data_IF_880839886660
#
_entry.id   IF_880839886660
#
_cell.length_a   1.000
_cell.length_b   1.000
_cell.length_c   1.000
_cell.angle_alpha   90.00
_cell.angle_beta   90.00
_cell.angle_gamma   90.00
#
_symmetry.space_group_name_H-M   'P 1'
#
loop_
_entity.id
_entity.type
_entity.pdbx_description
1 polymer ?
#
# COMPACT_ATOMS: atom_id res chain seq x y z
N UNK A 1 13.99 12.11 -29.27
CA UNK A 1 12.31 12.62 -29.35
C UNK A 1 11.80 12.51 -30.40
N UNK A 2 11.85 12.57 -31.88
CA UNK A 2 10.78 11.89 -32.85
C UNK A 2 10.60 10.92 -32.55
N UNK A 3 11.68 10.00 -32.84
CA UNK A 3 11.33 8.41 -32.72
C UNK A 3 10.58 7.29 -31.20
N UNK A 4 10.70 8.61 -30.36
CA UNK A 4 10.09 8.27 -29.03
C UNK A 4 8.31 8.63 -29.03
N UNK A 5 8.13 9.88 -29.53
CA UNK A 5 6.62 10.07 -29.82
C UNK A 5 5.70 9.59 -30.83
N UNK A 6 6.49 9.13 -31.78
CA UNK A 6 5.82 7.62 -33.03
C UNK A 6 5.27 6.62 -31.96
N UNK A 7 6.72 6.41 -31.43
CA UNK A 7 6.44 4.96 -30.34
C UNK A 7 5.38 4.77 -29.16
N UNK A 8 5.13 6.19 -29.29
CA UNK A 8 3.62 6.26 -27.87
C UNK A 8 2.69 6.42 -28.90
N UNK A 9 2.65 7.02 -30.23
CA UNK A 9 1.31 7.55 -30.26
C UNK A 9 0.82 6.34 -31.10
N UNK A 10 1.53 5.77 -31.65
CA UNK A 10 1.54 3.92 -32.21
C UNK A 10 0.62 3.07 -31.42
N UNK A 11 1.07 3.35 -30.07
CA UNK A 11 0.48 2.46 -28.69
C UNK A 11 -0.93 2.85 -28.10
N UNK A 12 -1.05 3.94 -28.68
CA UNK A 12 -2.55 4.82 -27.86
C UNK A 12 -3.73 4.60 -28.92
N UNK A 13 -5.33 4.49 -28.26
CA UNK A 13 -5.99 4.66 -29.02
C UNK A 13 -6.35 6.05 -29.80
N UNK A 14 -7.31 6.39 -30.06
CA UNK A 14 -7.97 7.72 -30.56
C UNK A 14 -8.06 8.61 -29.40
N UNK A 15 -8.62 7.84 -28.42
CA UNK A 15 -9.35 8.97 -27.05
C UNK A 15 -8.01 9.41 -26.61
N UNK A 16 -6.60 8.68 -26.50
CA UNK A 16 -5.08 8.31 -25.33
C UNK A 16 -4.67 9.44 -26.16
N UNK A 17 -4.65 9.28 -27.81
CA UNK A 17 -4.29 10.28 -28.21
C UNK A 17 -4.26 11.49 -28.26
N UNK A 18 -5.78 11.54 -28.55
CA UNK A 18 -6.39 13.05 -28.87
C UNK A 18 -5.61 13.99 -27.49
N UNK A 19 -5.95 13.04 -26.29
CA UNK A 19 -5.18 14.05 -24.58
C UNK A 19 -3.55 14.61 -25.14
N UNK A 20 -2.66 13.40 -25.27
CA UNK A 20 -1.32 13.62 -25.81
C UNK A 20 -0.98 14.46 -26.95
N UNK A 21 -1.87 14.91 -28.23
CA UNK A 21 -1.39 15.37 -29.57
C UNK A 21 -1.06 16.62 -29.69
N UNK A 22 -1.53 17.43 -28.54
CA UNK A 22 -0.88 18.94 -28.23
C UNK A 22 0.75 18.73 -27.48
N UNK A 23 0.83 17.63 -27.27
CA UNK A 23 2.24 17.95 -26.53
C UNK A 23 3.60 17.87 -27.36
N UNK A 24 4.48 18.75 -26.62
CA UNK A 24 5.49 18.80 -27.72
C UNK A 24 6.88 18.36 -27.65
N UNK A 25 6.81 17.12 -26.63
CA UNK A 25 7.75 16.35 -26.42
C UNK A 25 7.09 14.82 -25.84
N UNK A 26 8.05 13.98 -26.18
CA UNK A 26 8.09 12.83 -26.14
C UNK A 26 7.54 12.76 -24.39
N UNK A 27 8.02 13.13 -23.90
CA UNK A 27 8.50 13.30 -22.31
C UNK A 27 7.04 13.97 -21.95
N UNK A 28 6.85 15.06 -22.25
CA UNK A 28 5.13 16.16 -21.53
C UNK A 28 3.78 14.50 -22.13
N UNK A 29 4.49 13.94 -23.56
CA UNK A 29 3.11 12.98 -23.66
C UNK A 29 3.24 11.85 -22.71
N UNK A 30 4.30 11.20 -22.31
CA UNK A 30 4.53 10.68 -20.79
C UNK A 30 4.15 11.05 -19.66
N UNK A 31 4.54 12.31 -19.30
CA UNK A 31 3.99 12.91 -18.32
C UNK A 31 2.96 12.98 -17.98
N UNK A 32 1.77 13.31 -19.29
CA UNK A 32 0.35 13.41 -19.33
C UNK A 32 -0.38 12.25 -19.19
N UNK A 33 0.23 11.12 -19.62
CA UNK A 33 -0.23 9.44 -19.52
C UNK A 33 -0.02 9.27 -18.01
N UNK A 34 1.28 9.20 -17.72
CA UNK A 34 1.39 9.04 -16.23
C UNK A 34 0.10 9.79 -15.29
N UNK A 35 0.24 11.01 -15.31
CA UNK A 35 -1.22 11.62 -14.71
C UNK A 35 -2.40 11.22 -14.65
N UNK A 36 -2.46 10.75 -15.82
CA UNK A 36 -3.84 10.73 -16.09
C UNK A 36 -4.15 8.93 -15.78
N UNK A 37 -3.57 7.80 -15.60
CA UNK A 37 -3.46 6.70 -15.30
C UNK A 37 -3.26 6.42 -14.09
N UNK A 38 -1.93 7.25 -13.59
CA UNK A 38 -1.37 6.78 -12.18
C UNK A 38 -1.83 7.80 -10.98
N UNK A 39 -2.13 9.06 -11.42
CA UNK A 39 -2.22 10.52 -10.65
C UNK A 39 -0.85 11.09 -10.77
N UNK A 40 -1.09 12.18 -10.18
CA UNK A 40 0.20 12.91 -9.75
C UNK A 40 0.87 12.39 -8.90
N UNK A 41 2.40 12.62 -8.61
CA UNK A 41 3.09 11.75 -6.93
C UNK A 41 2.71 12.83 -5.85
N UNK A 42 2.17 13.77 -6.23
CA UNK A 42 1.52 14.92 -4.65
C UNK A 42 0.23 13.89 -4.41
N UNK A 43 -0.98 13.27 -5.32
CA UNK A 43 -1.81 12.71 -4.83
C UNK A 43 -1.01 10.97 -4.54
N UNK A 44 -0.20 10.23 -5.12
CA UNK A 44 0.13 9.61 -4.46
C UNK A 44 0.94 9.52 -3.03
N UNK A 45 1.05 10.29 -3.36
CA UNK A 45 2.12 10.57 -1.54
C UNK A 45 1.24 10.82 -0.81
N UNK A 46 0.34 11.88 -0.75
CA UNK A 46 -0.98 12.33 0.09
C UNK A 46 -1.76 10.94 0.75
N UNK A 47 -1.85 10.20 -0.47
CA UNK A 47 -2.46 8.66 -0.17
C UNK A 47 -1.82 7.51 0.59
N UNK A 48 -0.58 7.14 0.46
CA UNK A 48 0.44 6.81 1.16
C UNK A 48 0.54 7.48 2.75
N UNK A 49 0.48 9.29 2.97
CA UNK A 49 0.85 9.38 4.38
C UNK A 49 -0.63 9.29 5.20
N UNK A 50 -2.05 9.18 4.16
CA UNK A 50 -3.19 9.10 4.69
C UNK A 50 -3.20 7.26 5.08
N UNK A 51 -2.41 6.27 4.84
CA UNK A 51 -2.66 4.93 4.71
C UNK A 51 -1.24 4.79 5.76
N UNK A 52 -0.55 5.55 6.01
CA UNK A 52 0.59 5.56 7.08
C UNK A 52 0.29 5.57 8.18
N UNK A 53 -0.32 6.47 8.24
CA UNK A 53 -1.10 7.28 9.42
C UNK A 53 -2.36 5.86 10.18
N UNK A 54 -2.85 5.79 9.24
CA UNK A 54 -3.88 4.39 9.41
C UNK A 54 -3.71 3.39 9.70
N UNK A 55 -2.71 3.02 9.48
CA UNK A 55 -1.46 2.04 9.88
C UNK A 55 -0.59 2.15 11.35
N UNK A 56 -0.42 3.56 11.13
CA UNK A 56 0.42 3.65 12.70
C UNK A 56 -0.77 4.04 13.92
N UNK A 57 -1.74 4.32 13.53
CA UNK A 57 -3.49 4.53 14.55
C UNK A 57 -3.72 3.44 14.75
N UNK A 58 -3.88 2.22 13.82
CA UNK A 58 -4.14 1.13 13.63
C UNK A 58 -4.40 0.09 15.15
N UNK A 59 -5.70 0.07 15.63
CA UNK A 59 -5.52 -0.62 16.64
C UNK A 59 -7.32 -1.78 16.83
N UNK A 60 -7.25 -2.57 17.56
CA UNK A 60 -8.65 -3.69 17.47
C UNK A 60 -10.00 -2.54 17.87
N UNK A 61 -10.93 -2.85 17.30
CA UNK A 61 -12.20 -2.22 18.07
C UNK A 61 -12.68 -2.92 19.38
N UNK A 62 -13.49 -2.55 20.06
CA UNK A 62 -13.80 -2.79 21.12
C UNK A 62 -15.18 -4.15 20.85
N UNK A 63 -15.72 -4.38 19.91
CA UNK A 63 -16.77 -5.48 19.25
C UNK A 63 -16.21 -5.83 17.82
N UNK A 64 -15.15 -5.75 17.17
CA UNK A 64 -14.19 -6.58 16.22
C UNK A 64 -13.91 -7.77 16.82
N UNK A 65 -13.76 -8.90 15.89
CA UNK A 65 -13.45 -10.29 16.59
C UNK A 65 -11.90 -10.13 15.88
N UNK A 66 -10.88 -11.18 15.90
CA UNK A 66 -10.00 -11.30 15.90
C UNK A 66 -9.55 -11.31 13.86
N UNK A 67 -10.41 -12.17 13.56
CA UNK A 67 -10.43 -12.30 11.84
C UNK A 67 -11.02 -10.51 11.06
N UNK A 68 -11.68 -9.77 11.64
CA UNK A 68 -12.21 -8.34 11.32
C UNK A 68 -11.27 -7.75 11.21
N UNK A 69 -10.32 -7.82 12.39
CA UNK A 69 -9.05 -6.69 12.16
C UNK A 69 -8.14 -7.43 11.82
N UNK A 70 -7.81 -8.51 11.25
CA UNK A 70 -6.80 -8.78 10.38
C UNK A 70 -7.38 -8.71 8.85
N UNK A 71 -8.74 -8.97 8.42
CA UNK A 71 -9.43 -8.41 7.05
C UNK A 71 -8.17 -6.55 7.15
N UNK A 72 -8.84 -5.88 8.00
CA UNK A 72 -8.94 -4.76 8.25
C UNK A 72 -7.16 -4.37 7.82
N UNK A 73 -6.41 -4.67 9.06
CA UNK A 73 -4.96 -4.49 9.17
C UNK A 73 -4.15 -4.92 7.24
N UNK A 74 -4.59 -6.20 6.90
CA UNK A 74 -4.27 -6.63 5.05
C UNK A 74 -4.77 -5.88 3.99
N UNK A 75 -6.12 -4.87 4.71
CA UNK A 75 -6.26 -4.49 3.23
C UNK A 75 -5.49 -3.05 3.45
N UNK A 76 -5.09 -2.39 4.61
CA UNK A 76 -4.14 -1.31 4.61
C UNK A 76 -2.61 -1.75 4.08
N UNK A 77 -2.14 -2.59 4.31
CA UNK A 77 -0.99 -3.33 4.04
C UNK A 77 -0.65 -3.72 2.28
N UNK A 78 -2.12 -4.32 1.60
CA UNK A 78 -2.60 -4.27 0.18
C UNK A 78 -2.24 -2.76 -0.46
N UNK A 79 -3.11 -2.00 0.15
CA UNK A 79 -3.25 -0.54 -0.39
C UNK A 79 -1.84 0.33 -0.63
N UNK A 80 -0.93 -0.05 0.89
CA UNK A 80 0.34 0.38 0.85
C UNK A 80 1.19 -0.10 0.12
N UNK A 81 0.95 -1.48 -0.32
CA UNK A 81 2.27 -2.26 -1.10
C UNK A 81 1.90 -2.23 -2.58
N UNK A 82 0.61 -1.62 -3.20
CA UNK A 82 0.39 -1.28 -4.41
C UNK A 82 0.91 0.03 -4.78
N UNK A 83 0.80 0.75 -4.10
CA UNK A 83 1.76 1.97 -3.94
C UNK A 83 3.49 1.97 -3.48
N UNK A 84 4.38 0.97 -3.29
CA UNK A 84 5.59 0.63 -3.58
C UNK A 84 5.87 0.91 -1.89
N UNK A 85 4.94 0.87 -1.02
CA UNK A 85 5.31 0.86 0.65
C UNK A 85 5.03 -0.37 1.28
N UNK A 86 6.13 -1.21 2.00
CA UNK A 86 6.02 -2.33 2.09
C UNK A 86 6.39 -2.17 3.29
N UNK A 87 5.75 -3.17 4.25
CA UNK A 87 6.27 -3.40 5.45
C UNK A 87 6.93 -5.25 5.68
N UNK A 88 7.91 -5.29 6.22
CA UNK A 88 8.33 -6.66 6.01
C UNK A 88 7.36 -7.75 7.35
N UNK A 89 7.50 -8.82 7.23
CA UNK A 89 6.82 -9.70 7.53
C UNK A 89 6.65 -9.46 9.68
N UNK A 90 7.81 -9.25 9.83
CA UNK A 90 8.39 -9.10 11.22
C UNK A 90 7.53 -7.70 11.74
N UNK A 91 7.84 -6.33 10.90
CA UNK A 91 7.01 -5.64 11.57
C UNK A 91 5.35 -5.51 11.60
N UNK A 92 5.22 -6.55 10.70
CA UNK A 92 3.64 -6.44 10.51
C UNK A 92 2.67 -7.70 11.91
N UNK A 93 3.71 -8.62 12.18
CA UNK A 93 3.80 -9.26 13.46
C UNK A 93 3.78 -8.47 14.71
N UNK A 94 4.67 -7.63 14.88
CA UNK A 94 5.16 -7.19 15.96
C UNK A 94 3.85 -5.82 15.92
N UNK A 95 2.82 -5.63 14.49
CA UNK A 95 2.53 -4.06 14.87
C UNK A 95 1.04 -4.88 15.03
N UNK A 96 0.38 -5.84 14.76
CA UNK A 96 -0.88 -6.94 14.91
C UNK A 96 -0.58 -7.10 16.58
N UNK A 97 0.22 -7.76 17.14
CA UNK A 97 0.60 -8.00 18.61
C UNK A 97 0.45 -6.68 19.68
N UNK A 98 1.52 -5.47 18.76
CA UNK A 98 0.82 -3.96 19.89
C UNK A 98 -0.56 -3.37 19.71
N UNK A 99 -1.22 -4.27 18.56
CA UNK A 99 -2.56 -3.32 18.28
C UNK A 99 -3.96 -4.19 19.09
N UNK A 100 -3.32 -5.55 19.51
CA UNK A 100 -4.73 -6.26 20.83
C UNK A 100 -4.78 -5.61 21.69
N UNK A 101 -6.23 -5.77 22.42
CA UNK A 101 -6.62 -5.20 23.59
C UNK A 101 -5.64 -5.63 25.03
N UNK A 102 -5.62 -4.31 25.50
CA UNK A 102 -4.71 -5.02 27.59
C UNK A 102 -4.78 -6.91 27.99
N UNK A 103 -6.35 -7.09 27.92
CA UNK A 103 -6.88 -8.67 27.65
C UNK A 103 -6.15 -9.94 27.34
N UNK A 104 -5.25 -9.29 26.23
CA UNK A 104 -3.95 -10.42 25.32
C UNK A 104 -2.91 -10.38 25.79
N UNK A 105 -2.77 -9.77 26.55
CA UNK A 105 -1.33 -9.17 27.32
C UNK A 105 -0.54 -10.46 27.49
N UNK A 106 -1.01 -11.36 28.06
CA UNK A 106 -0.80 -12.55 28.82
C UNK A 106 -0.54 -13.49 27.54
N UNK A 107 -1.10 -13.84 26.65
CA UNK A 107 -0.94 -14.43 25.46
C UNK A 107 -0.03 -13.83 24.16
N UNK A 108 -0.02 -12.67 24.13
CA UNK A 108 1.12 -11.93 23.74
C UNK A 108 2.68 -11.90 24.35
N UNK A 109 2.74 -12.13 25.48
CA UNK A 109 4.16 -12.17 25.99
C UNK A 109 4.46 -13.53 26.05
N UNK A 110 3.44 -15.04 25.85
CA UNK A 110 3.79 -15.96 25.96
C UNK A 110 4.41 -16.51 24.42
N UNK A 111 3.48 -15.83 23.30
CA UNK A 111 4.08 -15.80 22.27
C UNK A 111 5.85 -15.29 22.06
N UNK A 112 5.72 -13.92 22.46
CA UNK A 112 6.68 -13.15 22.56
C UNK A 112 8.19 -13.86 23.23
N UNK A 113 7.78 -14.90 24.02
CA UNK A 113 8.84 -15.76 24.82
C UNK A 113 9.39 -17.01 24.21
N UNK A 114 8.44 -17.93 23.69
CA UNK A 114 7.80 -19.13 22.87
C UNK A 114 8.34 -18.93 21.56
N UNK A 115 8.61 -17.72 20.40
CA UNK A 115 8.77 -17.76 19.08
C UNK A 115 9.69 -16.54 18.51
N UNK A 116 10.93 -17.04 17.45
CA UNK A 116 11.17 -15.46 17.08
C UNK A 116 10.36 -14.75 16.17
N UNK A 117 10.10 -13.67 16.53
CA UNK A 117 9.33 -13.02 15.90
C UNK A 117 9.33 -12.44 14.54
N UNK A 118 10.95 -12.69 14.24
CA UNK A 118 11.63 -12.13 13.01
C UNK A 118 11.35 -13.55 11.98
N UNK A 119 10.70 -14.44 11.94
CA UNK A 119 10.75 -15.27 11.46
C UNK A 119 9.52 -16.33 11.61
N UNK A 120 8.22 -15.83 12.76
CA UNK A 120 6.98 -16.39 12.45
C UNK A 120 6.24 -16.01 11.58
N UNK A 121 5.48 -16.49 10.90
CA UNK A 121 4.89 -16.34 9.60
C UNK A 121 3.15 -15.43 9.67
N UNK A 122 3.12 -13.90 9.84
CA UNK A 122 1.86 -13.22 9.68
C UNK A 122 0.63 -14.69 9.82
N UNK A 123 0.17 -15.37 9.45
CA UNK A 123 -0.40 -16.67 8.61
C UNK A 123 -1.19 -17.35 10.53
N UNK A 124 -0.08 -17.67 11.40
CA UNK A 124 0.15 -18.44 12.50
C UNK A 124 -0.43 -17.09 14.03
N UNK A 125 -1.01 -16.04 13.40
CA UNK A 125 -1.71 -15.07 14.47
C UNK A 125 -2.82 -15.44 14.97
N UNK A 126 -3.76 -15.94 13.46
CA UNK A 126 -4.91 -16.41 13.52
C UNK A 126 -5.75 -17.51 14.06
#
# INVERSE_FOLDING_TARGET
>A
NAKAKHVIICALNSNEFNRVSSCATAKEMWDRLEVTYEGTNQVKEAKINMLVREYEMFSMKENENISGMFVRFTNIINSLQSLSKCYTNSEMVRKILRCLPKSWMPKVTAIEEAKDLNTLPLEELL
#
